data_IF_662474224431
#
_entry.id   IF_662474224431
#
_cell.length_a   1.000
_cell.length_b   1.000
_cell.length_c   1.000
_cell.angle_alpha   90.00
_cell.angle_beta   90.00
_cell.angle_gamma   90.00
#
_symmetry.space_group_name_H-M   'P 1'
#
loop_
_entity.id
_entity.type
_entity.pdbx_description
1 polymer ?
#
# COMPACT_ATOMS: atom_id res chain seq x y z
N UNK A 1 -4.23 11.27 33.17
CA UNK A 1 -2.90 10.27 32.94
C UNK A 1 -2.42 11.05 31.80
N UNK A 2 -1.32 11.77 32.56
CA UNK A 2 -0.31 12.05 31.87
C UNK A 2 0.27 10.96 31.28
N UNK A 3 0.66 10.92 29.53
CA UNK A 3 1.37 10.19 29.30
C UNK A 3 2.90 10.37 28.79
N UNK A 4 3.68 9.86 29.20
CA UNK A 4 5.06 10.01 29.04
C UNK A 4 5.85 10.96 27.41
N UNK A 5 5.76 11.81 27.57
CA UNK A 5 6.61 12.27 26.31
C UNK A 5 7.24 11.80 25.22
N UNK A 6 8.18 10.76 26.27
CA UNK A 6 8.98 10.17 25.54
C UNK A 6 8.33 9.00 24.41
N UNK A 7 7.11 8.82 24.84
CA UNK A 7 6.68 7.29 24.48
C UNK A 7 5.26 8.16 23.52
N UNK A 8 5.26 9.35 23.34
CA UNK A 8 4.58 10.06 22.86
C UNK A 8 5.28 10.28 21.56
N UNK A 9 6.49 10.82 21.81
CA UNK A 9 7.56 11.34 20.57
C UNK A 9 7.65 9.96 19.77
N UNK A 10 7.93 8.33 20.03
CA UNK A 10 8.43 7.59 19.91
C UNK A 10 7.45 6.69 19.08
N UNK A 11 6.29 6.88 19.64
CA UNK A 11 5.08 6.57 18.79
C UNK A 11 4.23 7.31 17.54
N UNK A 12 4.52 8.88 17.52
CA UNK A 12 4.24 9.77 16.45
C UNK A 12 5.35 9.40 15.35
N UNK A 13 6.88 8.98 15.65
CA UNK A 13 7.60 8.85 14.43
C UNK A 13 7.80 7.39 14.00
N UNK A 14 7.48 5.94 14.95
CA UNK A 14 7.01 5.00 14.22
C UNK A 14 6.02 5.20 13.31
N UNK A 15 4.78 5.83 13.80
CA UNK A 15 3.84 6.06 12.92
C UNK A 15 4.00 6.61 11.41
N UNK A 16 4.57 7.64 11.53
CA UNK A 16 5.15 9.06 10.43
C UNK A 16 5.54 8.13 9.90
N UNK A 17 6.98 7.40 10.29
CA UNK A 17 8.13 6.36 9.27
C UNK A 17 7.29 5.21 8.83
N UNK A 18 6.34 4.38 9.37
CA UNK A 18 5.54 3.40 8.93
C UNK A 18 4.85 4.29 7.74
N UNK A 19 3.92 4.89 8.01
CA UNK A 19 3.30 5.77 6.54
C UNK A 19 4.18 6.33 4.95
N UNK A 20 5.17 6.50 5.72
CA UNK A 20 6.07 6.91 4.25
C UNK A 20 6.88 5.75 3.73
N UNK A 21 7.41 4.24 4.55
CA UNK A 21 8.14 3.25 3.90
C UNK A 21 7.08 1.96 3.53
N UNK A 22 5.90 2.29 4.32
CA UNK A 22 4.84 1.00 3.58
C UNK A 22 4.71 1.34 2.25
N UNK A 23 4.24 2.59 1.60
CA UNK A 23 4.19 3.21 0.16
C UNK A 23 5.32 2.82 -0.33
N UNK A 24 6.59 2.98 -0.86
CA UNK A 24 8.22 2.73 -0.74
C UNK A 24 8.54 0.98 -1.09
N UNK A 25 8.04 0.24 0.28
CA UNK A 25 7.92 -1.34 0.23
C UNK A 25 7.36 -1.62 -0.84
N UNK A 26 5.69 -1.00 -1.21
CA UNK A 26 4.88 -0.97 -1.97
C UNK A 26 4.73 -0.95 -3.83
N UNK A 27 5.77 0.07 -3.57
CA UNK A 27 6.35 0.57 -4.88
C UNK A 27 7.22 -0.60 -5.58
N UNK A 28 8.00 -0.48 -4.54
CA UNK A 28 8.97 -1.80 -5.04
C UNK A 28 8.52 -3.02 -5.12
N UNK A 29 7.67 -3.73 -4.39
CA UNK A 29 6.79 -4.81 -4.68
C UNK A 29 5.62 -4.95 -6.21
N UNK A 30 5.09 -3.43 -6.48
CA UNK A 30 4.81 -3.49 -7.81
C UNK A 30 5.45 -3.58 -9.05
N UNK A 31 6.41 -2.41 -8.78
CA UNK A 31 7.65 -2.74 -9.83
C UNK A 31 8.33 -4.09 -10.17
N UNK A 32 8.63 -4.68 -8.82
CA UNK A 32 8.92 -6.39 -9.27
C UNK A 32 8.22 -7.08 -9.74
N UNK A 33 6.61 -7.03 -9.33
CA UNK A 33 5.52 -8.28 -9.90
C UNK A 33 5.22 -7.23 -11.80
N UNK A 34 5.50 -5.68 -12.15
CA UNK A 34 5.30 -5.82 -13.42
C UNK A 34 7.07 -6.12 -14.40
N UNK A 35 7.82 -6.29 -13.54
CA UNK A 35 8.91 -6.32 -14.12
C UNK A 35 9.40 -7.63 -14.37
N UNK A 36 8.62 -8.72 -13.72
CA UNK A 36 8.91 -10.02 -13.35
C UNK A 36 7.96 -11.48 -13.86
N UNK A 37 6.76 -10.69 -13.20
CA UNK A 37 5.52 -11.63 -13.12
C UNK A 37 4.61 -11.34 -14.67
N UNK A 38 4.54 -10.14 -14.78
CA UNK A 38 3.49 -9.89 -15.88
C UNK A 38 3.76 -10.48 -17.28
N UNK A 39 5.25 -10.15 -17.73
CA UNK A 39 5.41 -10.50 -19.00
C UNK A 39 4.91 -12.28 -19.06
N UNK A 40 5.55 -12.97 -18.33
CA UNK A 40 5.47 -14.51 -17.88
C UNK A 40 3.60 -14.75 -18.26
N UNK A 41 2.64 -13.83 -17.71
CA UNK A 41 0.89 -14.29 -17.73
C UNK A 41 0.89 -13.65 -19.59
N UNK A 42 0.98 -12.73 -20.19
CA UNK A 42 0.66 -12.23 -21.58
C UNK A 42 1.03 -13.34 -22.17
N UNK A 43 2.50 -14.35 -22.19
CA UNK A 43 2.61 -15.28 -23.18
C UNK A 43 1.69 -16.37 -22.95
N UNK A 44 0.46 -16.43 -21.72
CA UNK A 44 -0.31 -17.79 -21.50
C UNK A 44 -1.91 -17.24 -21.68
N UNK A 45 -2.23 -16.23 -21.96
CA UNK A 45 -3.87 -15.76 -21.93
C UNK A 45 -4.20 -15.32 -23.36
N UNK A 46 -5.07 -15.51 -23.69
CA UNK A 46 -6.15 -15.36 -25.11
C UNK A 46 -5.89 -13.37 -24.80
N UNK A 47 -5.75 -13.03 -26.33
CA UNK A 47 -5.90 -11.55 -26.58
C UNK A 47 -7.01 -10.60 -26.07
N UNK A 48 -7.98 -11.63 -25.92
CA UNK A 48 -9.06 -10.23 -25.62
C UNK A 48 -9.10 -10.67 -24.45
N UNK A 49 -8.80 -11.39 -23.46
CA UNK A 49 -8.78 -11.73 -21.73
C UNK A 49 -7.56 -10.97 -21.08
N UNK A 50 -6.53 -10.81 -21.97
CA UNK A 50 -5.77 -9.54 -21.80
C UNK A 50 -6.09 -7.91 -21.27
N UNK A 51 -7.06 -7.55 -22.31
CA UNK A 51 -7.24 -6.41 -22.43
C UNK A 51 -8.49 -6.20 -21.02
N UNK A 52 -9.01 -6.88 -20.79
CA UNK A 52 -9.51 -7.07 -19.57
C UNK A 52 -9.09 -6.83 -18.23
N UNK A 53 -7.92 -7.56 -17.67
CA UNK A 53 -6.91 -7.65 -17.47
C UNK A 53 -6.05 -6.38 -16.96
N UNK A 54 -6.23 -5.69 -18.17
CA UNK A 54 -5.10 -4.06 -18.43
C UNK A 54 -6.06 -3.29 -17.55
N UNK A 55 -7.45 -3.33 -18.24
CA UNK A 55 -8.66 -2.34 -17.82
C UNK A 55 -8.53 -2.39 -16.29
N UNK A 56 -8.24 -4.12 -15.57
CA UNK A 56 -8.80 -4.14 -13.78
C UNK A 56 -7.17 -3.59 -13.26
N UNK A 57 -5.74 -3.81 -13.54
CA UNK A 57 -4.58 -3.34 -13.66
C UNK A 57 -4.83 -1.81 -13.18
N UNK A 58 -5.47 -1.40 -14.46
CA UNK A 58 -5.31 0.09 -14.62
C UNK A 58 -6.21 0.80 -13.24
N UNK A 59 -7.04 0.43 -12.88
CA UNK A 59 -8.24 0.80 -12.00
C UNK A 59 -7.57 0.34 -11.17
N UNK A 60 -6.96 -0.08 -10.42
CA UNK A 60 -6.51 -0.72 -8.78
C UNK A 60 -4.95 0.00 -8.87
N UNK A 61 -4.36 0.11 -10.23
CA UNK A 61 -3.46 1.39 -9.86
C UNK A 61 -3.84 2.79 -9.50
N UNK A 62 -4.94 3.43 -10.09
CA UNK A 62 -5.39 4.88 -9.54
C UNK A 62 -5.49 4.18 -8.16
N UNK A 63 -6.05 3.39 -7.78
CA UNK A 63 -6.69 3.43 -6.42
C UNK A 63 -5.17 3.26 -5.27
N UNK A 64 -4.55 2.06 -5.90
CA UNK A 64 -3.22 2.17 -4.75
C UNK A 64 -2.54 3.28 -4.63
N UNK A 65 -1.99 3.96 -5.98
CA UNK A 65 -1.35 5.54 -6.45
C UNK A 65 -1.69 6.31 -5.15
N UNK A 66 -3.23 6.63 -5.34
CA UNK A 66 -4.18 7.69 -4.72
C UNK A 66 -4.01 7.05 -2.84
N UNK A 67 -3.94 6.01 -2.57
CA UNK A 67 -3.65 5.25 -1.11
C UNK A 67 -2.43 5.72 -0.93
N UNK A 68 -1.45 5.64 -1.49
CA UNK A 68 -0.01 5.57 -1.23
C UNK A 68 0.59 7.28 -1.23
N UNK A 69 -0.32 7.84 -1.65
CA UNK A 69 0.20 9.22 -2.02
C UNK A 69 -0.66 9.82 -1.03
N UNK A 70 -1.74 9.13 0.06
CA UNK A 70 -2.38 10.05 1.24
C UNK A 70 -1.48 9.66 2.16
N UNK A 71 -1.22 8.36 2.17
CA UNK A 71 0.06 7.67 3.39
C UNK A 71 1.07 8.43 3.59
N UNK A 72 1.64 8.82 2.51
CA UNK A 72 3.04 9.48 2.68
C UNK A 72 2.67 11.31 2.72
N UNK A 73 1.92 11.23 2.20
CA UNK A 73 1.19 13.02 2.64
C UNK A 73 1.03 12.90 4.06
N UNK A 74 0.59 12.26 4.78
CA UNK A 74 0.07 12.56 6.14
C UNK A 74 1.04 11.74 7.03
N UNK A 75 1.88 11.00 6.55
CA UNK A 75 3.40 10.49 7.10
C UNK A 75 3.82 11.43 7.41
N UNK A 76 4.56 12.57 6.19
CA UNK A 76 5.37 13.57 6.36
C UNK A 76 4.66 14.80 6.95
N UNK A 77 3.83 15.07 7.08
CA UNK A 77 2.86 16.25 7.62
C UNK A 77 2.79 15.69 9.33
N UNK A 78 2.84 14.66 9.54
CA UNK A 78 3.14 13.80 10.94
C UNK A 78 4.36 14.12 11.51
N UNK A 79 5.16 13.72 10.10
CA UNK A 79 6.70 14.03 10.94
C UNK A 79 6.92 15.49 11.45
N UNK A 80 6.73 16.40 10.34
CA UNK A 80 6.87 17.91 10.75
C UNK A 80 6.34 18.78 11.58
N UNK A 81 5.33 17.91 12.28
CA UNK A 81 3.84 18.62 13.23
C UNK A 81 5.13 18.59 14.53
N UNK A 82 5.09 20.04 15.11
CA UNK A 82 5.44 19.87 16.64
C UNK A 82 5.11 18.77 17.68
N UNK A 83 5.32 18.35 18.91
CA UNK A 83 5.15 17.47 19.57
C UNK A 83 3.94 17.60 20.30
N UNK A 84 4.19 19.37 20.68
CA UNK A 84 2.96 20.24 21.34
C UNK A 84 1.70 19.98 20.84
N UNK A 85 1.97 20.48 19.48
CA UNK A 85 0.41 20.41 18.61
C UNK A 85 -0.08 19.15 18.19
N UNK A 86 0.76 18.33 18.59
CA UNK A 86 0.43 16.54 17.98
C UNK A 86 -0.65 15.84 19.21
N UNK A 87 -1.89 15.80 18.79
CA UNK A 87 -2.89 15.35 19.93
C UNK A 87 -2.77 14.31 19.28
N UNK A 88 -3.74 13.06 20.44
CA UNK A 88 -3.34 11.56 19.84
C UNK A 88 -4.72 11.36 19.08
N UNK A 89 -5.42 12.08 18.62
CA UNK A 89 -5.99 11.74 17.49
C UNK A 89 -5.79 11.53 15.89
N UNK A 90 -5.07 12.50 15.93
CA UNK A 90 -3.74 12.52 15.07
C UNK A 90 -3.07 11.03 14.54
N UNK A 91 -2.52 10.38 16.04
CA UNK A 91 -1.68 9.01 16.15
C UNK A 91 -2.72 8.04 15.79
N UNK A 92 -3.90 8.05 16.27
CA UNK A 92 -5.42 7.07 15.73
C UNK A 92 -5.54 7.11 14.66
N UNK A 93 -5.57 8.15 13.95
CA UNK A 93 -5.98 8.30 12.59
C UNK A 93 -4.71 7.60 11.39
N UNK A 94 -3.49 8.23 11.94
CA UNK A 94 -2.39 7.53 11.67
C UNK A 94 -2.22 5.95 11.46
N UNK A 95 -2.78 5.43 12.52
CA UNK A 95 -2.75 3.73 12.78
C UNK A 95 -3.60 3.23 11.63
N UNK A 96 -5.26 4.09 12.22
CA UNK A 96 -5.97 3.65 10.68
C UNK A 96 -5.91 3.54 9.69
N UNK A 97 -5.02 4.64 9.45
CA UNK A 97 -5.13 5.03 7.43
C UNK A 97 -3.94 3.96 7.35
N UNK A 98 -2.96 3.56 8.48
CA UNK A 98 -1.93 2.56 8.08
C UNK A 98 -2.47 1.26 7.64
N UNK A 99 -3.83 0.96 8.92
CA UNK A 99 -4.15 -0.32 8.88
C UNK A 99 -4.92 -0.26 7.50
N UNK A 100 -5.98 0.49 6.82
CA UNK A 100 -6.80 0.72 5.94
C UNK A 100 -5.71 0.52 4.99
N UNK A 101 -4.62 1.24 4.31
CA UNK A 101 -3.86 1.10 3.08
C UNK A 101 -3.03 -0.58 3.12
N UNK A 102 -2.73 -1.13 4.33
CA UNK A 102 -2.71 -2.43 4.25
C UNK A 102 -3.65 -3.35 3.91
N UNK A 103 -5.08 -3.10 4.10
CA UNK A 103 -5.84 -3.95 3.66
C UNK A 103 -6.18 -3.65 2.18
N UNK A 104 -6.69 -2.77 1.98
CA UNK A 104 -6.57 -2.10 0.27
C UNK A 104 -5.19 -2.99 -0.22
N UNK A 105 -4.38 -2.77 -0.10
CA UNK A 105 -2.95 -3.48 -0.62
C UNK A 105 -3.69 -4.95 -0.83
N UNK A 106 -3.77 -5.71 0.03
CA UNK A 106 -4.03 -6.70 0.70
C UNK A 106 -5.00 -7.45 -0.40
N UNK A 107 -5.86 -6.48 -0.59
CA UNK A 107 -7.51 -6.85 -1.32
C UNK A 107 -7.20 -6.49 -2.91
N UNK A 108 -6.19 -6.39 -3.33
CA UNK A 108 -5.81 -6.36 -4.58
C UNK A 108 -5.45 -7.08 -5.55
N UNK A 109 -6.16 -7.35 -6.59
CA UNK A 109 -6.17 -8.29 -7.75
C UNK A 109 -4.77 -9.02 -8.15
N UNK A 110 -3.65 -8.53 -8.14
CA UNK A 110 -2.64 -9.15 -8.22
C UNK A 110 -2.29 -10.52 -7.36
N UNK A 111 -2.99 -10.41 -6.44
CA UNK A 111 -3.29 -11.73 -5.19
C UNK A 111 -4.46 -12.61 -5.81
N UNK A 112 -5.66 -12.39 -6.34
CA UNK A 112 -6.10 -12.96 -6.89
C UNK A 112 -6.15 -13.38 -8.44
N UNK A 113 -5.25 -12.77 -9.18
CA UNK A 113 -5.11 -13.47 -10.81
C UNK A 113 -3.80 -14.28 -10.55
N UNK A 114 -2.80 -13.53 -9.17
CA UNK A 114 -1.76 -14.92 -9.16
C UNK A 114 -2.39 -16.20 -8.75
N UNK A 115 -3.48 -16.02 -7.75
CA UNK A 115 -4.02 -17.27 -7.09
C UNK A 115 -4.77 -18.00 -7.41
N UNK A 116 -5.58 -17.59 -8.88
CA UNK A 116 -6.04 -17.93 -9.79
C UNK A 116 -5.15 -18.49 -10.99
N UNK A 117 -3.33 -18.06 -11.56
CA UNK A 117 -2.93 -18.41 -11.80
C UNK A 117 -2.23 -19.96 -11.53
N UNK A 118 -2.03 -19.87 -10.31
CA UNK A 118 -1.31 -20.95 -9.40
C UNK A 118 -2.77 -22.45 -9.53
N UNK A 119 -3.39 -22.12 -9.94
CA UNK A 119 -4.30 -23.41 -10.18
C UNK A 119 -4.80 -23.92 -11.48
N UNK A 120 -3.76 -22.75 -12.65
CA UNK A 120 -4.14 -23.59 -13.89
C UNK A 120 -2.89 -24.89 -13.96
N UNK A 121 -3.17 -25.72 -13.59
CA UNK A 121 -2.34 -27.00 -13.88
C UNK A 121 -1.47 -26.81 -15.34
N UNK A 122 -0.15 -26.80 -14.89
CA UNK A 122 0.93 -27.42 -16.10
C UNK A 122 0.72 -28.19 -16.92
N UNK A 123 0.03 -28.75 -17.44
CA UNK A 123 -0.43 -29.59 -18.77
C UNK A 123 0.48 -29.45 -20.27
#
# INVERSE_FOLDING_TARGET
>A
MEVNPRLKFAAKKLIAVSLIVSPLVQIYLSFRDILFVLPKIQTLVSPANTQVIYIDLFNKAIIISTGLFIDSFYGFSLLLKPLEATRYLHLVFGVLLLAASILIYRSTVLTDVLSHLYYLPLT
#
